data_IF_251120533145
#
_entry.id   IF_251120533145
#
_cell.length_a   1.000
_cell.length_b   1.000
_cell.length_c   1.000
_cell.angle_alpha   90.00
_cell.angle_beta   90.00
_cell.angle_gamma   90.00
#
_symmetry.space_group_name_H-M   'P 1'
#
loop_
_entity.id
_entity.type
_entity.pdbx_description
1 polymer ?
#
# COMPACT_ATOMS: atom_id res chain seq x y z
N UNK A 1 -0.15 -10.76 -4.36
CA UNK A 1 0.62 -10.18 -5.01
C UNK A 1 -0.78 -9.29 -6.14
N UNK A 2 -1.36 -8.14 -5.88
CA UNK A 2 -2.35 -7.63 -6.87
C UNK A 2 -1.43 -7.33 -8.04
N UNK A 3 -2.73 -7.58 -9.48
CA UNK A 3 -2.79 -7.72 -10.80
C UNK A 3 -3.42 -6.30 -11.28
N UNK A 4 -4.11 -5.22 -10.30
CA UNK A 4 -4.52 -3.79 -10.46
C UNK A 4 -4.74 -3.11 -9.35
N UNK A 5 -4.44 -2.13 -9.30
CA UNK A 5 -5.08 -0.97 -8.52
C UNK A 5 -6.57 -1.48 -7.93
N UNK A 6 -6.98 -1.66 -8.72
CA UNK A 6 -8.72 -1.98 -8.25
C UNK A 6 -8.63 -3.62 -7.13
N UNK A 7 -7.76 -4.50 -7.63
CA UNK A 7 -7.61 -5.37 -6.89
C UNK A 7 -6.79 -4.80 -5.62
N UNK A 8 -5.61 -4.38 -5.46
CA UNK A 8 -4.95 -4.20 -4.54
C UNK A 8 -6.01 -3.45 -3.29
N UNK A 9 -6.31 -2.25 -3.61
CA UNK A 9 -7.38 -1.94 -2.49
C UNK A 9 -8.62 -2.79 -2.17
N UNK A 10 -8.74 -3.57 -2.94
CA UNK A 10 -9.76 -4.88 -2.38
C UNK A 10 -9.23 -5.78 -1.07
N UNK A 11 -8.12 -5.48 -1.09
CA UNK A 11 -7.15 -6.69 -0.16
C UNK A 11 -6.34 -5.72 0.93
N UNK A 12 -6.27 -4.33 0.68
CA UNK A 12 -5.05 -3.45 1.14
C UNK A 12 -6.72 -2.51 2.21
N UNK A 13 -6.41 -1.93 3.26
CA UNK A 13 -6.95 -1.01 4.50
C UNK A 13 -8.93 -1.94 4.02
N UNK A 14 -8.59 -2.85 4.06
CA UNK A 14 -10.18 -3.65 3.93
C UNK A 14 -11.38 -2.71 4.41
N UNK A 15 -11.19 -2.32 6.15
CA UNK A 15 -11.86 -1.67 6.79
C UNK A 15 -12.47 -0.08 6.22
N UNK A 16 -11.46 0.93 5.96
CA UNK A 16 -11.22 2.10 5.76
C UNK A 16 -12.72 1.77 4.18
N UNK A 17 -12.04 0.76 3.07
CA UNK A 17 -12.78 1.13 2.04
C UNK A 17 -14.22 0.46 2.16
N UNK A 18 -14.51 -0.26 3.06
CA UNK A 18 -15.73 -0.85 3.14
C UNK A 18 -16.82 0.24 3.82
N UNK A 19 -16.08 0.96 4.71
CA UNK A 19 -17.06 2.42 5.30
C UNK A 19 -16.71 3.24 4.32
N UNK A 20 -16.25 3.76 3.63
CA UNK A 20 -16.38 4.68 2.51
C UNK A 20 -17.31 4.26 1.76
N UNK A 21 -17.16 2.62 1.13
CA UNK A 21 -18.21 2.36 0.15
C UNK A 21 -19.70 2.67 0.68
N UNK A 22 -20.00 2.16 1.95
CA UNK A 22 -21.35 1.83 2.51
C UNK A 22 -21.84 3.26 2.68
N UNK A 23 -21.03 3.73 3.40
CA UNK A 23 -21.44 5.82 4.10
C UNK A 23 -21.51 6.82 3.18
N UNK A 24 -20.59 6.43 1.77
CA UNK A 24 -20.35 7.74 0.96
C UNK A 24 -20.79 7.31 -0.35
N UNK A 25 -20.37 6.02 -1.04
CA UNK A 25 -20.38 5.59 -2.53
C UNK A 25 -21.95 4.77 -2.84
N UNK A 26 -22.17 4.25 -2.08
CA UNK A 26 -23.66 3.43 -2.41
C UNK A 26 -24.82 4.88 -2.34
N UNK A 27 -24.74 5.82 -0.97
CA UNK A 27 -25.70 6.33 -0.68
C UNK A 27 -25.98 7.77 -1.96
N UNK A 28 -24.26 8.14 -2.26
CA UNK A 28 -24.20 9.08 -3.49
C UNK A 28 -24.82 8.20 -4.69
N UNK A 29 -25.24 6.96 -5.06
CA UNK A 29 -25.68 6.09 -6.06
C UNK A 29 -24.89 5.45 -6.63
N UNK A 30 -23.63 4.97 -6.35
CA UNK A 30 -22.68 4.06 -5.94
C UNK A 30 -22.61 4.10 -8.23
N UNK A 31 -22.55 2.56 -8.43
CA UNK A 31 -22.40 2.46 -9.75
C UNK A 31 -23.97 2.32 -10.68
N UNK A 32 -24.83 2.47 -9.92
CA UNK A 32 -26.12 2.90 -10.22
C UNK A 32 -27.09 4.41 -11.10
N UNK A 33 -25.66 4.86 -11.26
CA UNK A 33 -25.78 6.52 -12.01
C UNK A 33 -25.56 6.49 -13.10
N UNK A 34 -25.38 7.56 -14.37
CA UNK A 34 -25.08 7.97 -15.14
C UNK A 34 -23.34 8.01 -15.37
N UNK A 35 -23.01 7.80 -16.16
CA UNK A 35 -21.63 8.10 -16.34
C UNK A 35 -20.38 8.49 -15.65
N UNK A 36 -21.10 10.17 -15.79
CA UNK A 36 -20.72 11.46 -15.21
C UNK A 36 -20.91 11.61 -13.67
N UNK A 37 -22.37 10.90 -13.20
CA UNK A 37 -22.13 10.95 -11.43
C UNK A 37 -21.33 10.04 -11.11
N UNK A 38 -21.16 8.69 -12.00
CA UNK A 38 -20.61 7.71 -10.98
C UNK A 38 -18.91 7.89 -11.26
N UNK A 39 -18.06 8.52 -12.25
CA UNK A 39 -17.05 9.88 -12.16
C UNK A 39 -17.02 10.36 -10.84
N UNK A 40 -18.11 11.56 -10.81
CA UNK A 40 -18.08 12.24 -9.45
C UNK A 40 -18.06 11.44 -7.76
N UNK A 41 -18.55 10.38 -7.95
CA UNK A 41 -18.87 9.61 -6.96
C UNK A 41 -17.55 9.08 -6.75
N UNK A 42 -16.66 8.35 -7.47
CA UNK A 42 -15.18 7.57 -7.39
C UNK A 42 -14.70 8.92 -6.70
N UNK A 43 -14.47 10.13 -7.37
CA UNK A 43 -13.57 11.22 -7.59
C UNK A 43 -13.73 11.60 -5.81
N UNK A 44 -14.86 11.97 -5.62
CA UNK A 44 -15.63 12.30 -3.88
C UNK A 44 -14.91 11.50 -2.58
N UNK A 45 -15.11 10.05 -3.10
CA UNK A 45 -14.76 9.24 -2.09
C UNK A 45 -12.98 8.80 -2.19
N UNK A 46 -12.56 8.85 -3.19
CA UNK A 46 -11.20 9.29 -2.46
C UNK A 46 -11.03 10.65 -2.37
N UNK A 47 -11.25 11.58 -3.07
CA UNK A 47 -10.59 12.84 -1.94
C UNK A 47 -10.76 12.78 -0.90
N UNK A 48 -12.21 12.35 -0.36
CA UNK A 48 -12.36 12.39 1.02
C UNK A 48 -11.36 11.45 1.86
N UNK A 49 -11.21 9.94 1.09
CA UNK A 49 -10.11 9.46 1.53
C UNK A 49 -8.75 9.58 2.14
N UNK A 50 -8.51 10.61 0.82
CA UNK A 50 -7.34 11.60 0.83
C UNK A 50 -7.27 12.63 2.59
N UNK A 51 -8.19 13.09 2.27
CA UNK A 51 -8.97 14.21 3.79
C UNK A 51 -8.90 13.67 5.03
N UNK A 52 -9.09 12.12 5.00
CA UNK A 52 -9.27 11.69 5.98
C UNK A 52 -7.73 11.27 6.53
N UNK A 53 -6.95 11.10 6.07
CA UNK A 53 -5.50 10.84 6.46
C UNK A 53 -5.19 12.30 6.49
N UNK A 54 -5.56 13.50 6.32
CA UNK A 54 -5.18 14.55 7.11
C UNK A 54 -4.87 15.80 6.15
N UNK A 55 -5.55 17.13 6.55
CA UNK A 55 -5.73 18.40 5.64
C UNK A 55 -4.87 19.12 4.76
N UNK A 56 -3.23 18.12 4.46
CA UNK A 56 -2.20 18.50 3.78
C UNK A 56 -1.96 18.01 2.34
N UNK A 57 -1.44 18.77 1.49
CA UNK A 57 -1.67 18.59 -0.05
C UNK A 57 -1.13 16.92 -0.74
N UNK A 58 0.00 16.48 0.06
CA UNK A 58 0.26 15.39 -0.26
C UNK A 58 -1.00 14.22 0.16
N UNK A 59 -1.79 13.88 1.37
CA UNK A 59 -2.76 13.42 1.40
C UNK A 59 -4.09 13.45 0.25
N UNK A 60 -4.48 14.69 0.32
CA UNK A 60 -5.32 14.91 -1.35
C UNK A 60 -4.36 14.32 -2.44
N UNK A 61 -3.61 14.88 -2.68
CA UNK A 61 -2.80 14.28 -4.00
C UNK A 61 -2.82 13.22 -4.28
N UNK A 62 -2.58 11.45 -2.80
CA UNK A 62 -2.33 10.43 -2.86
C UNK A 62 -3.98 9.93 -3.18
N UNK A 63 -4.88 10.57 -2.90
CA UNK A 63 -6.31 10.23 -3.26
C UNK A 63 -6.66 10.42 -4.39
N UNK A 64 -6.48 11.29 -5.09
CA UNK A 64 -6.38 12.11 -5.89
C UNK A 64 -6.29 10.86 -7.25
N UNK A 65 -4.70 10.61 -6.72
CA UNK A 65 -4.17 9.88 -7.78
C UNK A 65 -4.81 8.42 -7.88
N UNK A 66 -5.37 8.00 -6.95
CA UNK A 66 -6.18 6.71 -6.74
C UNK A 66 -7.08 6.65 -7.09
N UNK A 67 -7.81 7.66 -7.24
CA UNK A 67 -9.21 8.10 -7.91
C UNK A 67 -9.34 8.04 -9.18
N UNK A 68 -8.38 8.68 -9.71
CA UNK A 68 -8.33 8.81 -11.16
C UNK A 68 -7.72 7.14 -11.94
N UNK A 69 -7.27 6.70 -11.12
CA UNK A 69 -6.37 5.33 -11.95
C UNK A 69 -7.43 4.52 -11.68
N UNK A 70 -8.23 4.75 -10.65
CA UNK A 70 -9.54 3.65 -10.73
C UNK A 70 -10.30 3.92 -12.09
N UNK A 71 -10.46 5.05 -12.29
CA UNK A 71 -11.76 5.47 -13.28
C UNK A 71 -10.89 5.31 -14.48
N UNK A 72 -9.98 5.06 -14.61
CA UNK A 72 -8.63 4.80 -16.22
C UNK A 72 -8.85 3.40 -15.74
N UNK A 73 -8.94 2.45 -14.91
CA UNK A 73 -8.81 0.96 -14.56
C UNK A 73 -10.10 0.49 -15.22
N UNK A 74 -11.10 0.96 -14.62
CA UNK A 74 -12.49 0.70 -14.94
C UNK A 74 -13.21 1.34 -16.58
N UNK A 75 -12.84 2.41 -16.88
CA UNK A 75 -13.49 2.68 -18.52
C UNK A 75 -12.43 1.52 -19.45
N UNK A 76 -11.02 1.18 -19.19
CA UNK A 76 -10.77 -0.16 -20.13
C UNK A 76 -9.32 -0.72 -20.01
N UNK A 77 -8.61 0.23 -18.73
CA UNK A 77 -7.10 -0.56 -18.42
C UNK A 77 -7.40 -1.93 -18.24
N UNK A 78 -8.30 -2.41 -17.23
CA UNK A 78 -8.62 -3.74 -16.50
C UNK A 78 -8.57 -4.19 -17.92
N UNK A 79 -9.04 -4.28 -18.58
CA UNK A 79 -8.92 -5.68 -19.80
C UNK A 79 -7.81 -5.39 -20.21
N UNK A 80 -6.91 -4.89 -20.48
CA UNK A 80 -5.67 -4.48 -21.20
C UNK A 80 -4.68 -5.62 -20.27
N UNK A 81 -4.93 -5.19 -18.79
CA UNK A 81 -3.98 -5.38 -17.57
C UNK A 81 -4.51 -7.23 -17.82
N UNK A 82 -5.56 -7.75 -18.01
CA UNK A 82 -6.10 -9.09 -17.88
C UNK A 82 -5.24 -9.91 -18.70
N UNK A 83 -4.63 -9.22 -20.30
CA UNK A 83 -4.52 -9.95 -21.13
C UNK A 83 -2.85 -9.63 -21.12
N UNK A 84 -2.30 -8.70 -20.52
CA UNK A 84 -0.73 -8.78 -20.55
C UNK A 84 -0.32 -9.64 -19.48
N UNK A 85 0.83 -10.26 -19.57
CA UNK A 85 1.76 -11.29 -18.44
C UNK A 85 1.46 -10.65 -17.25
N UNK A 86 0.86 -11.30 -16.15
CA UNK A 86 1.12 -11.26 -14.99
C UNK A 86 2.66 -10.83 -14.61
N UNK A 87 2.88 -10.65 -14.43
CA UNK A 87 4.14 -9.98 -14.05
C UNK A 87 4.62 -8.73 -14.50
N UNK A 88 4.26 -8.21 -15.55
CA UNK A 88 3.75 -6.72 -16.44
C UNK A 88 2.55 -6.04 -15.39
N UNK A 89 2.01 -7.13 -15.21
CA UNK A 89 0.67 -6.31 -14.42
C UNK A 89 1.13 -6.16 -12.75
N UNK A 90 1.94 -6.87 -11.76
CA UNK A 90 2.52 -6.31 -11.14
C UNK A 90 3.56 -6.08 -10.82
N UNK A 91 4.33 -5.43 -11.81
CA UNK A 91 4.95 -4.04 -11.50
C UNK A 91 4.60 -3.19 -11.80
N UNK A 92 3.30 -3.10 -12.50
CA UNK A 92 2.44 -1.37 -12.94
C UNK A 92 2.42 -1.50 -11.40
N UNK A 93 1.40 -2.09 -10.38
CA UNK A 93 0.83 -2.23 -9.40
C UNK A 93 1.93 -1.73 -8.37
N UNK A 94 3.15 -2.74 -8.13
CA UNK A 94 4.22 -1.82 -7.20
C UNK A 94 4.77 -0.82 -7.66
N UNK A 95 4.82 -0.34 -8.95
CA UNK A 95 4.97 0.85 -9.44
C UNK A 95 4.37 2.08 -8.68
N UNK A 96 3.06 2.09 -9.23
CA UNK A 96 1.93 2.95 -8.88
C UNK A 96 1.79 2.90 -6.98
N UNK A 97 2.34 2.11 -6.32
CA UNK A 97 2.20 1.73 -4.79
C UNK A 97 3.35 2.59 -4.48
N UNK A 98 4.55 2.47 -4.99
CA UNK A 98 5.79 2.54 -4.66
C UNK A 98 5.72 4.44 -5.40
N UNK A 99 4.84 5.12 -6.03
CA UNK A 99 4.69 6.40 -6.26
C UNK A 99 3.41 6.97 -5.40
N UNK A 100 2.55 6.27 -4.70
CA UNK A 100 1.38 6.40 -3.52
C UNK A 100 2.15 6.75 -2.53
N UNK A 101 3.48 5.64 -2.15
CA UNK A 101 3.72 6.27 -0.97
C UNK A 101 4.73 7.02 -1.05
N UNK A 102 5.52 7.56 -2.35
CA UNK A 102 6.40 8.90 -1.75
C UNK A 102 5.54 10.21 -2.11
N UNK A 103 4.28 9.94 -2.51
CA UNK A 103 3.51 11.15 -2.56
C UNK A 103 3.03 11.34 -1.33
N UNK A 104 2.54 10.29 -0.27
CA UNK A 104 1.97 9.93 0.66
C UNK A 104 2.98 10.77 2.04
N UNK A 105 4.19 10.28 1.90
CA UNK A 105 5.41 10.73 2.66
C UNK A 105 5.86 11.94 2.59
N UNK A 106 5.56 12.63 1.43
CA UNK A 106 6.53 13.78 1.05
C UNK A 106 5.93 15.34 1.53
N UNK A 107 7.00 16.17 2.27
CA UNK A 107 6.85 17.44 2.55
C UNK A 107 6.10 18.55 1.65
N UNK A 108 6.81 18.38 0.99
CA UNK A 108 6.68 19.02 -0.78
C UNK A 108 6.55 19.02 -1.90
N UNK A 109 5.63 19.33 -2.63
CA UNK A 109 5.60 18.92 -3.90
C UNK A 109 6.50 19.28 -4.94
N UNK A 110 7.83 19.95 -4.75
CA UNK A 110 8.93 19.67 -4.93
C UNK A 110 10.11 18.58 -4.50
N UNK A 111 9.38 18.15 -3.17
CA UNK A 111 10.52 16.50 -2.72
C UNK A 111 9.73 15.46 -3.39
N UNK A 112 8.47 15.88 -3.36
CA UNK A 112 7.68 14.45 -4.10
C UNK A 112 8.21 14.33 -5.80
N UNK A 113 8.12 15.44 -6.03
CA UNK A 113 8.87 15.43 -7.73
C UNK A 113 9.98 14.80 -8.06
N UNK A 114 11.38 15.25 -6.81
CA UNK A 114 12.26 14.89 -6.94
C UNK A 114 12.49 13.55 -6.63
N UNK A 115 12.00 13.03 -5.65
CA UNK A 115 11.80 11.69 -5.37
C UNK A 115 11.61 10.48 -6.25
N UNK A 116 10.36 11.14 -6.69
CA UNK A 116 9.73 10.47 -8.49
C UNK A 116 11.21 10.31 -9.40
N UNK A 117 11.35 11.70 -9.54
CA UNK A 117 12.41 11.90 -10.67
C UNK A 117 13.18 11.05 -10.23
N UNK A 118 14.05 11.07 -9.15
CA UNK A 118 14.93 9.81 -8.83
C UNK A 118 14.97 7.98 -8.87
N UNK A 119 13.54 7.53 -8.73
CA UNK A 119 13.23 6.34 -9.39
C UNK A 119 13.36 5.94 -10.56
N UNK A 120 13.40 7.26 -11.65
CA UNK A 120 13.65 7.01 -13.00
C UNK A 120 15.17 7.80 -13.42
N UNK A 121 15.72 7.97 -11.73
CA UNK A 121 17.33 8.54 -13.01
C UNK A 121 17.22 9.91 -12.78
N UNK A 122 16.28 10.22 -12.89
CA UNK A 122 17.00 12.06 -12.90
C UNK A 122 16.96 12.79 -11.76
N UNK A 123 18.36 13.70 -12.12
CA UNK A 123 18.58 14.37 -10.80
C UNK A 123 19.83 13.57 -10.28
N UNK A 124 20.34 12.45 -10.35
CA UNK A 124 20.86 11.33 -9.55
C UNK A 124 22.18 11.41 -10.19
N UNK A 125 23.35 11.42 -9.29
CA UNK A 125 24.29 11.30 -9.88
C UNK A 125 25.01 9.83 -9.77
N UNK A 126 24.66 9.15 -8.76
CA UNK A 126 24.73 7.72 -8.75
C UNK A 126 23.71 7.02 -8.32
N UNK A 127 23.53 5.50 -8.72
CA UNK A 127 22.51 4.55 -8.27
C UNK A 127 22.28 4.21 -7.08
N UNK A 128 23.80 3.91 -6.58
CA UNK A 128 24.08 3.96 -5.59
C UNK A 128 25.34 4.41 -4.51
N UNK A 129 25.26 4.76 -3.32
CA UNK A 129 26.08 5.28 -2.27
C UNK A 129 26.07 4.69 -1.20
N UNK A 130 27.07 4.73 -0.54
CA UNK A 130 27.32 4.46 0.65
C UNK A 130 26.46 4.12 1.86
N UNK A 131 25.55 5.35 1.53
CA UNK A 131 24.55 5.42 2.30
C UNK A 131 23.62 4.10 2.02
N UNK A 132 22.99 4.16 0.77
CA UNK A 132 22.01 3.02 0.39
C UNK A 132 22.16 2.13 0.48
N UNK A 133 23.71 1.55 0.66
CA UNK A 133 24.51 0.44 0.44
C UNK A 133 24.03 0.00 2.19
N UNK A 134 24.46 0.45 3.26
CA UNK A 134 23.94 0.92 4.63
C UNK A 134 22.56 0.91 4.81
N UNK A 135 22.01 1.43 4.40
CA UNK A 135 20.66 0.97 4.69
C UNK A 135 20.32 -0.66 4.10
N UNK A 136 20.36 -0.60 3.14
CA UNK A 136 20.05 -1.80 2.35
C UNK A 136 20.63 -2.83 3.57
N UNK A 137 21.98 -3.13 3.42
CA UNK A 137 22.64 -3.85 4.67
C UNK A 137 21.86 -4.40 6.36
N UNK A 138 21.62 -2.97 6.89
CA UNK A 138 20.52 -3.13 8.09
C UNK A 138 19.29 -3.51 7.95
N UNK A 139 18.97 -3.16 7.47
CA UNK A 139 17.43 -3.68 6.93
C UNK A 139 17.21 -4.90 6.03
N UNK A 140 18.08 -5.29 5.16
CA UNK A 140 18.39 -6.68 4.57
C UNK A 140 17.50 -8.04 5.21
N UNK A 141 17.39 -8.05 6.30
CA UNK A 141 16.90 -9.08 7.43
C UNK A 141 15.37 -8.22 7.18
N UNK A 142 14.75 -7.39 7.43
CA UNK A 142 13.44 -6.83 7.60
C UNK A 142 12.83 -6.93 6.31
N UNK A 143 13.99 -6.86 4.74
CA UNK A 143 13.22 -6.67 3.71
C UNK A 143 13.05 -8.12 3.34
N UNK A 144 13.43 -9.14 3.27
CA UNK A 144 13.46 -10.50 2.96
C UNK A 144 12.25 -10.64 3.67
N UNK A 145 12.32 -10.36 5.06
CA UNK A 145 10.69 -11.27 5.90
C UNK A 145 9.06 -10.37 5.39
N UNK A 146 9.63 -8.90 4.58
CA UNK A 146 8.71 -8.60 4.29
C UNK A 146 8.23 -9.51 2.66
N UNK A 147 9.47 -9.56 2.29
CA UNK A 147 8.88 -10.52 0.85
C UNK A 147 8.38 -11.17 0.95
N UNK A 148 9.09 -12.23 1.99
CA UNK A 148 8.28 -13.80 2.45
C UNK A 148 6.75 -13.32 2.32
N UNK A 149 6.38 -12.66 3.17
CA UNK A 149 5.24 -12.09 4.16
C UNK A 149 4.51 -11.67 3.02
N UNK A 150 4.75 -11.12 2.16
CA UNK A 150 4.03 -10.46 0.97
C UNK A 150 4.12 -11.34 -0.17
N UNK A 151 4.10 -12.71 0.09
CA UNK A 151 3.87 -13.92 -0.99
C UNK A 151 2.89 -14.84 -0.29
N UNK A 152 2.09 -16.07 -1.15
CA UNK A 152 1.46 -16.59 -0.60
C UNK A 152 2.43 -18.03 -0.04
N UNK A 153 3.83 -17.85 -0.08
CA UNK A 153 4.82 -19.09 0.25
C UNK A 153 3.98 -19.47 1.73
N UNK A 154 3.81 -18.43 2.77
CA UNK A 154 3.56 -19.13 4.12
C UNK A 154 2.12 -20.18 4.21
N UNK A 155 1.03 -19.46 3.56
CA UNK A 155 0.26 -20.17 3.25
C UNK A 155 0.58 -21.27 2.50
N UNK A 156 0.79 -21.66 1.53
CA UNK A 156 1.23 -22.49 0.86
C UNK A 156 2.14 -23.59 1.35
N UNK A 157 2.94 -23.45 2.03
CA UNK A 157 3.87 -24.41 3.55
C UNK A 157 2.41 -24.61 4.01
N UNK A 158 2.21 -23.81 5.21
CA UNK A 158 1.05 -24.38 5.94
C UNK A 158 0.26 -25.36 5.95
N UNK A 159 -0.41 -24.53 4.65
CA UNK A 159 -1.22 -25.50 3.58
C UNK A 159 -0.92 -27.31 3.66
N UNK A 160 0.69 -27.42 3.21
CA UNK A 160 0.82 -29.04 3.34
C UNK A 160 1.62 -29.20 4.65
N UNK A 161 1.29 -28.57 5.80
CA UNK A 161 1.79 -29.03 7.04
C UNK A 161 0.79 -30.40 7.31
N UNK A 162 0.79 -31.39 7.76
CA UNK A 162 0.27 -32.28 8.72
C UNK A 162 -0.36 -31.85 10.12
N UNK A 163 -1.33 -32.64 10.20
CA UNK A 163 -2.83 -32.15 11.38
C UNK A 163 -1.83 -32.01 12.69
N UNK A 164 -0.81 -33.37 12.81
CA UNK A 164 0.41 -33.36 14.02
C UNK A 164 0.97 -32.33 14.13
N UNK A 165 1.65 -31.75 13.23
CA UNK A 165 2.16 -30.54 13.28
C UNK A 165 1.51 -29.04 13.60
N UNK A 166 0.25 -29.16 12.75
CA UNK A 166 -0.37 -28.36 13.27
C UNK A 166 -0.89 -27.65 14.67
N UNK A 167 -1.31 -28.81 15.26
CA UNK A 167 -1.28 -28.95 16.53
C UNK A 167 -0.18 -28.22 17.43
N UNK A 168 0.80 -28.06 17.19
CA UNK A 168 2.23 -27.70 17.73
C UNK A 168 2.44 -26.74 17.34
N UNK A 169 1.74 -25.83 16.04
CA UNK A 169 1.64 -24.32 15.32
C UNK A 169 0.83 -23.79 16.52
N UNK A 170 -0.30 -24.06 15.83
CA UNK A 170 -1.19 -23.66 17.20
C UNK A 170 -0.97 -22.94 18.51
N UNK A 171 -0.49 -24.00 19.25
CA UNK A 171 0.12 -23.86 20.39
C UNK A 171 1.81 -22.56 20.05
N UNK A 172 2.05 -22.55 19.44
CA UNK A 172 3.04 -21.49 19.13
C UNK A 172 3.10 -20.23 18.71
N UNK A 173 1.99 -20.28 18.07
CA UNK A 173 1.64 -18.98 17.26
C UNK A 173 1.41 -17.73 18.01
N UNK A 174 0.48 -18.21 19.15
CA UNK A 174 0.18 -17.18 20.47
C UNK A 174 1.24 -16.91 21.20
N UNK A 175 2.37 -17.54 21.47
CA UNK A 175 3.34 -17.52 22.11
C UNK A 175 4.37 -16.65 21.37
N UNK A 176 4.31 -16.94 20.09
CA UNK A 176 5.28 -16.18 18.86
C UNK A 176 4.68 -14.65 19.14
N UNK A 177 3.59 -14.34 18.72
CA UNK A 177 2.59 -13.33 18.79
C UNK A 177 2.40 -12.27 19.55
N UNK A 178 2.66 -12.85 20.64
CA UNK A 178 2.62 -12.32 22.19
C UNK A 178 4.04 -11.67 22.33
N UNK A 179 5.38 -12.73 22.19
CA UNK A 179 6.48 -12.39 21.82
C UNK A 179 6.23 -10.83 21.07
N UNK A 180 6.33 -11.32 19.93
CA UNK A 180 6.50 -10.15 19.17
C UNK A 180 5.66 -8.75 19.38
N UNK A 181 4.42 -8.72 20.10
CA UNK A 181 3.77 -7.83 20.57
C UNK A 181 4.60 -6.81 21.53
N UNK A 182 5.06 -7.88 22.64
CA UNK A 182 6.08 -7.29 23.61
C UNK A 182 7.05 -6.22 22.87
N UNK A 183 8.11 -7.13 22.19
CA UNK A 183 8.89 -6.45 21.41
C UNK A 183 8.41 -5.33 20.30
N UNK A 184 7.05 -5.32 19.82
CA UNK A 184 6.90 -3.48 19.25
C UNK A 184 6.70 -2.58 20.32
N UNK A 185 5.89 -3.25 21.29
CA UNK A 185 5.48 -2.20 22.47
C UNK A 185 6.61 -1.70 23.23
N UNK A 186 8.12 -2.72 22.91
CA UNK A 186 9.47 -2.05 24.04
C UNK A 186 9.77 -0.80 22.82
N UNK A 187 10.15 -0.98 21.44
CA UNK A 187 10.55 -0.52 21.16
C UNK A 187 9.90 1.10 20.19
N UNK A 188 8.25 0.69 20.60
CA UNK A 188 7.53 2.01 20.82
C UNK A 188 7.40 2.92 22.41
N UNK A 189 7.80 1.80 23.47
CA UNK A 189 8.65 2.73 24.80
C UNK A 189 9.24 3.62 24.66
N UNK A 190 10.49 3.13 23.73
CA UNK A 190 11.75 3.43 24.05
C UNK A 190 12.27 4.66 23.31
N UNK A 191 11.16 5.36 22.89
CA UNK A 191 10.66 6.86 21.93
C UNK A 191 12.02 7.32 21.09
N UNK A 192 12.72 6.12 20.88
CA UNK A 192 13.36 6.89 19.67
C UNK A 192 13.29 6.83 18.49
N UNK A 193 12.02 6.07 18.23
CA UNK A 193 11.53 6.38 16.65
C UNK A 193 9.98 6.66 16.67
N UNK A 194 9.51 7.55 16.19
CA UNK A 194 8.07 8.11 16.13
C UNK A 194 7.34 7.08 15.11
N UNK A 195 6.92 5.58 15.14
CA UNK A 195 5.93 5.47 13.91
C UNK A 195 4.72 5.72 13.38
N UNK A 196 4.43 6.87 14.27
CA UNK A 196 3.55 7.83 13.15
C UNK A 196 3.70 8.78 12.60
N UNK A 197 3.84 8.48 11.32
CA UNK A 197 3.92 9.08 10.03
C UNK A 197 2.59 10.54 10.16
N UNK A 198 1.74 10.79 10.50
CA UNK A 198 0.35 11.39 11.05
C UNK A 198 1.18 12.58 11.70
N UNK A 199 1.95 12.50 12.25
CA UNK A 199 2.55 13.74 13.30
C UNK A 199 3.61 13.98 13.28
N UNK A 200 3.67 14.86 11.73
CA UNK A 200 4.59 15.52 11.57
C UNK A 200 3.18 16.90 11.31
N UNK A 201 3.31 17.62 12.39
CA UNK A 201 2.53 18.80 12.04
C UNK A 201 4.04 19.90 13.16
#
# INVERSE_FOLDING_TARGET
ISKSVTEFWRRWHITLGTWFKDYIYIPLGGNRVGKIKWLRNILIVWFLTGLWHGAAWNFILWGVLYGVLLVIEKIGLLKVLEKIPSVISRAYVTLITIIGFIIFSGSSVSEILNNIGGIFGIGVSKFADLESLYCLKNYAAIFIIAIIGATPIMKNIVSKISKKVLKLVNVIEPVFLTTLLIVCISYLVDGSFNPFLYFRF
#
